data_IF_661651231661
#
_entry.id   IF_661651231661
#
_cell.length_a   1.000
_cell.length_b   1.000
_cell.length_c   1.000
_cell.angle_alpha   90.00
_cell.angle_beta   90.00
_cell.angle_gamma   90.00
#
_symmetry.space_group_name_H-M   'P 1'
#
loop_
_entity.id
_entity.type
_entity.pdbx_description
1 polymer ?
#
# COMPACT_ATOMS: atom_id res chain seq x y z
N UNK A 1 -8.65 -1.79 -10.21
CA UNK A 1 -7.72 -2.17 -11.28
C UNK A 1 -6.73 -0.76 -11.97
N UNK A 2 -6.91 -0.16 -11.95
CA UNK A 2 -6.08 1.08 -12.63
C UNK A 2 -4.67 1.12 -12.83
N UNK A 3 -4.18 1.43 -10.76
CA UNK A 3 -3.13 1.28 -10.29
C UNK A 3 -2.64 0.30 -11.51
N UNK A 4 -2.91 -0.99 -11.11
CA UNK A 4 -2.14 -2.46 -11.57
C UNK A 4 -2.04 -1.81 -13.19
N UNK A 5 -2.86 -2.26 -14.10
CA UNK A 5 -2.73 -1.07 -15.46
C UNK A 5 -1.66 -0.33 -15.64
N UNK A 6 -1.93 0.80 -14.89
CA UNK A 6 -0.66 1.80 -14.96
C UNK A 6 0.67 1.51 -14.65
N UNK A 7 0.78 0.62 -13.33
CA UNK A 7 2.27 -0.06 -12.95
C UNK A 7 2.67 -1.21 -13.97
N UNK A 8 1.89 -2.00 -14.91
CA UNK A 8 2.22 -2.46 -15.98
C UNK A 8 2.29 -4.25 -15.09
N UNK A 9 2.26 -4.38 -13.98
CA UNK A 9 2.09 -5.39 -13.37
C UNK A 9 3.36 -6.49 -13.05
N UNK A 10 4.23 -6.35 -13.45
CA UNK A 10 5.15 -6.60 -13.27
C UNK A 10 6.16 -7.29 -11.98
N UNK A 11 5.90 -8.35 -11.66
CA UNK A 11 6.76 -8.83 -10.40
C UNK A 11 8.12 -8.74 -10.24
N UNK A 12 8.38 -7.12 -10.56
CA UNK A 12 10.01 -7.29 -10.31
C UNK A 12 10.03 -5.94 -9.20
N UNK A 13 11.14 -6.30 -7.85
CA UNK A 13 11.89 -5.12 -7.50
C UNK A 13 12.71 -4.69 -8.03
N UNK A 14 12.44 -3.24 -8.45
CA UNK A 14 13.27 -2.13 -8.75
C UNK A 14 12.92 -0.85 -7.94
N UNK A 15 14.22 0.07 -8.17
CA UNK A 15 14.33 1.61 -7.37
C UNK A 15 13.94 2.39 -8.88
N UNK A 16 14.20 2.00 -10.13
CA UNK A 16 14.02 2.16 -10.90
C UNK A 16 12.76 2.93 -11.55
N UNK A 17 12.57 4.21 -11.58
CA UNK A 17 11.12 4.60 -11.95
C UNK A 17 10.51 4.54 -12.92
N UNK A 18 11.33 3.95 -14.21
CA UNK A 18 10.95 3.98 -15.47
C UNK A 18 10.63 2.53 -15.75
N UNK A 19 10.77 1.33 -14.60
CA UNK A 19 10.31 0.06 -14.68
C UNK A 19 9.11 -0.39 -14.38
N UNK A 20 8.64 -1.17 -15.11
CA UNK A 20 7.29 -1.82 -14.28
C UNK A 20 7.39 -2.32 -13.16
N UNK A 21 6.75 -2.13 -12.58
CA UNK A 21 6.09 -2.92 -11.02
C UNK A 21 5.08 -3.31 -10.84
N UNK A 22 5.21 -4.07 -9.43
CA UNK A 22 3.44 -4.65 -9.31
C UNK A 22 3.38 -4.14 -7.87
N UNK A 23 2.37 -3.58 -8.02
CA UNK A 23 1.67 -2.97 -6.16
C UNK A 23 1.82 -3.92 -5.39
N UNK A 24 2.09 -3.45 -4.12
CA UNK A 24 1.48 -4.41 -2.65
C UNK A 24 0.23 -4.52 -2.42
N UNK A 25 -1.06 -3.62 -3.31
CA UNK A 25 -2.25 -3.98 -3.30
C UNK A 25 -2.39 -4.37 -4.83
N UNK A 26 -1.97 -4.25 -5.64
CA UNK A 26 -1.96 -5.63 -6.46
C UNK A 26 -1.86 -7.22 -6.14
N UNK A 27 -1.17 -7.08 -5.66
CA UNK A 27 -0.23 -8.30 -4.87
C UNK A 27 -1.38 -9.05 -4.11
N UNK A 28 -1.62 -8.12 -2.93
CA UNK A 28 -2.61 -8.79 -2.06
C UNK A 28 -4.06 -9.09 -2.91
N UNK A 29 -4.64 -8.38 -3.69
CA UNK A 29 -5.93 -8.27 -4.66
C UNK A 29 -5.78 -9.49 -5.22
N UNK A 30 -4.84 -9.81 -5.93
CA UNK A 30 -4.36 -11.09 -6.87
C UNK A 30 -4.70 -12.30 -6.39
N UNK A 31 -3.88 -12.62 -4.96
CA UNK A 31 -3.24 -13.52 -4.50
C UNK A 31 -3.95 -14.20 -3.05
N UNK A 32 -4.32 -13.02 -2.50
CA UNK A 32 -4.46 -13.02 -1.11
C UNK A 32 -5.89 -13.99 -1.37
N UNK A 33 -6.95 -14.52 -2.36
CA UNK A 33 -7.92 -15.02 -2.63
C UNK A 33 -7.89 -16.45 -3.11
N UNK A 34 -6.68 -16.76 -3.36
CA UNK A 34 -5.93 -18.38 -4.15
C UNK A 34 -5.46 -18.57 -3.65
N UNK A 35 -4.84 -18.21 -2.30
CA UNK A 35 -3.89 -18.74 -1.61
C UNK A 35 -4.13 -19.97 -0.71
N UNK A 36 -3.87 -21.19 -0.03
CA UNK A 36 -4.39 -22.20 1.15
C UNK A 36 -4.08 -21.17 2.42
N UNK A 37 -4.98 -21.31 3.00
CA UNK A 37 -5.22 -20.73 4.45
C UNK A 37 -4.17 -21.58 5.48
N UNK A 38 -3.47 -20.37 6.25
CA UNK A 38 -2.06 -21.68 6.99
C UNK A 38 -0.75 -21.49 6.22
N UNK A 39 -0.76 -21.41 4.53
CA UNK A 39 0.46 -21.23 3.93
C UNK A 39 1.04 -20.52 4.54
N UNK A 40 2.64 -20.65 4.11
CA UNK A 40 3.96 -19.58 4.57
C UNK A 40 3.69 -18.51 3.41
N UNK A 41 2.83 -18.91 2.07
CA UNK A 41 2.85 -17.91 1.08
C UNK A 41 1.65 -16.80 1.67
N UNK A 42 0.34 -17.42 2.21
CA UNK A 42 -0.63 -16.24 3.28
C UNK A 42 -0.05 -15.80 4.02
N UNK A 43 0.82 -16.20 5.05
CA UNK A 43 1.42 -15.58 6.52
C UNK A 43 2.12 -13.85 5.42
N UNK A 44 3.22 -14.61 4.37
CA UNK A 44 3.83 -13.33 3.63
C UNK A 44 2.73 -12.51 3.45
N UNK A 45 1.94 -12.81 2.65
CA UNK A 45 0.80 -12.07 2.11
C UNK A 45 -0.34 -11.21 3.03
N UNK A 46 -0.46 -12.00 4.46
CA UNK A 46 -0.89 -10.94 5.23
C UNK A 46 0.28 -9.92 5.87
N UNK A 47 1.63 -10.06 5.51
CA UNK A 47 2.56 -9.05 6.53
C UNK A 47 2.68 -8.14 5.70
N UNK A 48 2.62 -8.18 4.47
CA UNK A 48 2.77 -7.09 3.32
C UNK A 48 1.41 -6.22 3.44
N UNK A 49 -0.24 -6.94 3.85
CA UNK A 49 -1.05 -5.95 3.96
C UNK A 49 -0.85 -5.20 5.03
N UNK A 50 -0.75 -5.93 6.14
CA UNK A 50 0.01 -4.90 7.77
C UNK A 50 1.04 -3.61 7.26
N UNK A 51 1.91 -4.20 6.71
CA UNK A 51 3.20 -3.03 6.53
C UNK A 51 2.13 -1.99 5.43
N UNK A 52 1.69 -2.03 4.31
CA UNK A 52 0.71 -1.33 3.65
C UNK A 52 -0.30 -0.21 4.45
N UNK A 53 -0.94 -0.90 5.33
CA UNK A 53 -2.09 0.15 6.32
C UNK A 53 -0.90 0.74 7.50
N UNK A 54 0.14 0.16 7.77
CA UNK A 54 1.22 0.76 8.56
C UNK A 54 1.44 2.09 8.04
N UNK A 55 1.69 1.91 6.81
CA UNK A 55 1.87 3.18 5.59
C UNK A 55 0.87 4.02 5.48
N UNK A 56 -0.18 4.15 5.11
CA UNK A 56 -1.50 4.49 4.83
C UNK A 56 -1.90 5.10 6.17
N UNK A 57 -1.86 4.32 7.10
CA UNK A 57 -1.89 4.85 8.34
C UNK A 57 -1.48 6.10 9.09
N UNK A 58 -0.23 5.87 8.40
CA UNK A 58 0.77 6.68 9.22
C UNK A 58 1.18 8.06 8.37
N UNK A 59 0.72 7.89 6.94
CA UNK A 59 0.23 9.07 6.32
C UNK A 59 -0.64 9.86 6.62
N UNK A 60 -2.08 9.06 6.78
CA UNK A 60 -3.25 9.95 7.39
C UNK A 60 -3.04 10.53 8.44
N UNK A 61 -2.29 9.84 9.58
CA UNK A 61 -2.32 10.55 10.80
C UNK A 61 -1.49 11.89 10.73
N UNK A 62 -0.17 11.83 9.67
CA UNK A 62 0.05 13.12 9.98
C UNK A 62 -0.70 14.10 8.92
N UNK A 63 -1.17 13.79 8.13
CA UNK A 63 -2.06 14.60 7.22
C UNK A 63 -2.86 15.33 8.48
N UNK A 64 -3.57 14.42 9.05
CA UNK A 64 -4.68 14.88 10.32
C UNK A 64 -3.80 15.81 10.93
N UNK A 65 -2.62 15.24 11.55
CA UNK A 65 -2.24 16.30 12.62
C UNK A 65 -1.77 17.66 11.76
N UNK A 66 -1.41 17.80 10.94
CA UNK A 66 -1.17 19.32 9.66
C UNK A 66 -2.29 20.23 9.95
N UNK A 67 -3.40 19.24 9.53
CA UNK A 67 -4.79 19.68 9.47
C UNK A 67 -5.47 20.64 10.11
N UNK A 68 -5.05 19.64 11.38
CA UNK A 68 -5.58 20.29 12.82
C UNK A 68 -4.96 21.29 13.39
N UNK A 69 -3.33 21.33 13.33
CA UNK A 69 -3.15 22.37 13.15
C UNK A 69 -3.06 24.20 12.67
N UNK A 70 -3.32 23.64 11.69
CA UNK A 70 -3.42 25.03 10.00
C UNK A 70 -4.69 25.41 10.75
N UNK A 71 -6.05 24.23 11.21
CA UNK A 71 -7.18 24.52 11.96
C UNK A 71 -7.57 25.50 12.79
N UNK A 72 -6.60 25.18 13.97
CA UNK A 72 -6.25 25.91 15.33
C UNK A 72 -6.14 27.26 14.67
N UNK A 73 -5.30 27.67 13.83
CA UNK A 73 -4.59 28.71 13.31
C UNK A 73 -5.08 29.57 12.90
N UNK A 74 -6.37 29.13 11.85
CA UNK A 74 -7.49 30.38 11.31
C UNK A 74 -8.53 30.14 11.59
N UNK A 75 -8.73 30.54 13.36
CA UNK A 75 -9.63 30.95 13.95
C UNK A 75 -9.54 32.12 15.08
N UNK A 76 -8.41 32.91 14.00
CA UNK A 76 -8.97 34.53 14.81
C UNK A 76 -9.19 35.57 13.83
#
# INVERSE_FOLDING_TARGET
MIVLMASGNAAELTFDLFRSVRTMTATIAAELGEVSSGSNHYFALFFIGVVLFSFTFVLNLIAEIILNRKRKNNQF
#
